data_IF_784345903806
#
_entry.id   IF_784345903806
#
_cell.length_a   1.000
_cell.length_b   1.000
_cell.length_c   1.000
_cell.angle_alpha   90.00
_cell.angle_beta   90.00
_cell.angle_gamma   90.00
#
_symmetry.space_group_name_H-M   'P 1'
#
loop_
_entity.id
_entity.type
_entity.pdbx_description
1 polymer ?
#
# COMPACT_ATOMS: atom_id res chain seq x y z
N UNK A 1 23.47 9.45 5.66
CA UNK A 1 22.09 9.81 6.02
C UNK A 1 20.59 9.27 5.56
N UNK A 2 21.12 9.18 3.92
CA UNK A 2 20.26 9.06 2.33
C UNK A 2 19.58 7.64 2.96
N UNK A 3 20.60 6.66 3.17
CA UNK A 3 20.46 4.59 3.16
C UNK A 3 19.53 5.11 4.69
N UNK A 4 19.65 5.54 5.61
CA UNK A 4 19.00 5.22 6.60
C UNK A 4 17.26 5.65 6.66
N UNK A 5 16.89 6.77 6.19
CA UNK A 5 15.95 7.12 5.38
C UNK A 5 15.03 6.29 4.52
N UNK A 6 16.10 5.85 3.53
CA UNK A 6 15.49 4.79 2.36
C UNK A 6 15.11 3.83 3.01
N UNK A 7 15.67 2.78 4.16
CA UNK A 7 15.58 1.70 4.34
C UNK A 7 14.36 2.13 5.54
N UNK A 8 14.28 2.89 6.28
CA UNK A 8 12.68 3.45 6.86
C UNK A 8 11.75 3.53 6.27
N UNK A 9 11.91 4.59 5.21
CA UNK A 9 10.48 4.62 4.32
C UNK A 9 9.91 3.39 3.38
N UNK A 10 10.90 2.36 3.05
CA UNK A 10 10.68 0.95 2.43
C UNK A 10 9.87 -0.21 3.45
N UNK A 11 10.58 0.28 5.02
CA UNK A 11 9.40 -0.58 5.94
C UNK A 11 7.94 0.18 6.36
N UNK A 12 8.08 1.08 6.28
CA UNK A 12 6.75 2.16 6.43
C UNK A 12 5.74 1.34 5.33
N UNK A 13 6.47 1.64 3.87
CA UNK A 13 5.49 0.95 2.59
C UNK A 13 5.37 -0.27 2.61
N UNK A 14 5.61 -1.19 2.98
CA UNK A 14 5.76 -2.90 2.96
C UNK A 14 4.75 -2.93 3.95
N UNK A 15 4.56 -2.26 4.95
CA UNK A 15 3.60 -2.64 6.10
C UNK A 15 2.25 -1.67 6.12
N UNK A 16 2.41 -0.69 5.06
CA UNK A 16 1.44 0.01 4.76
C UNK A 16 0.37 -0.98 3.63
N UNK A 17 1.20 -1.71 3.05
CA UNK A 17 0.53 -2.89 1.88
C UNK A 17 0.13 -3.73 2.53
N UNK A 18 0.96 -4.26 3.78
CA UNK A 18 -0.20 -5.76 4.13
C UNK A 18 -1.19 -5.35 4.81
N UNK A 19 -1.38 -4.04 5.14
CA UNK A 19 -2.61 -3.72 6.21
C UNK A 19 -3.45 -3.32 5.27
N UNK A 20 -3.14 -2.65 4.09
CA UNK A 20 -4.58 -2.75 2.90
C UNK A 20 -4.96 -3.82 2.69
N UNK A 21 -3.97 -4.97 2.02
CA UNK A 21 -4.06 -6.42 1.87
C UNK A 21 -4.90 -7.05 2.76
N UNK A 22 -5.16 -6.81 3.96
CA UNK A 22 -5.25 -7.65 4.88
C UNK A 22 -7.34 -6.52 5.45
N UNK A 23 -7.48 -5.74 4.63
CA UNK A 23 -8.73 -4.47 4.23
C UNK A 23 -8.79 -4.45 5.42
N UNK A 24 -7.75 -3.35 6.22
CA UNK A 24 -8.22 -2.95 7.84
C UNK A 24 -8.63 -2.09 7.77
N UNK A 25 -10.01 -1.60 8.43
CA UNK A 25 -10.63 -0.70 8.78
C UNK A 25 -9.88 0.31 9.53
N UNK A 26 -8.65 0.54 9.43
CA UNK A 26 -7.68 1.82 10.25
C UNK A 26 -8.22 2.58 8.10
N UNK A 27 -8.00 2.11 7.52
CA UNK A 27 -7.72 3.05 5.88
C UNK A 27 -8.92 3.14 5.53
N UNK A 28 -10.08 2.52 5.89
CA UNK A 28 -11.14 2.86 5.49
C UNK A 28 -11.90 4.17 5.66
N UNK A 29 -11.13 4.87 5.95
CA UNK A 29 -11.76 6.46 5.64
C UNK A 29 -10.71 7.53 4.38
N UNK A 30 -9.08 6.40 4.50
CA UNK A 30 -8.36 7.27 3.55
C UNK A 30 -8.95 6.84 1.83
N UNK A 31 -9.86 6.05 1.88
CA UNK A 31 -10.44 4.94 0.38
C UNK A 31 -11.26 6.10 0.34
N UNK A 32 -11.91 7.22 0.95
CA UNK A 32 -12.45 7.94 0.41
C UNK A 32 -13.65 7.18 -0.24
N UNK A 33 -14.96 6.62 0.91
CA UNK A 33 -15.74 5.49 0.02
C UNK A 33 -16.62 6.60 0.00
N UNK A 34 -17.31 6.37 -0.88
CA UNK A 34 -19.38 6.79 -1.11
C UNK A 34 -20.01 6.48 -0.25
N UNK A 35 -20.24 7.10 0.50
CA UNK A 35 -21.60 6.32 1.50
C UNK A 35 -23.31 6.85 0.89
N UNK A 36 -23.13 7.41 -0.55
CA UNK A 36 -24.36 7.33 -0.94
C UNK A 36 -24.94 6.49 -1.81
N UNK A 37 -24.45 4.82 -1.80
CA UNK A 37 -24.50 3.56 -2.17
C UNK A 37 -25.51 2.75 -1.36
N UNK A 38 -26.81 2.25 -2.26
CA UNK A 38 -27.19 0.74 -1.75
C UNK A 38 -26.43 -0.05 -0.96
N UNK A 39 -27.00 -0.53 0.42
CA UNK A 39 -26.36 -1.00 1.46
C UNK A 39 -25.41 -2.53 0.37
N UNK A 40 -26.51 -2.92 -0.27
CA UNK A 40 -25.42 -4.26 -1.02
C UNK A 40 -24.76 -3.84 -2.23
N UNK A 41 -24.86 -2.94 -2.62
CA UNK A 41 -23.52 -2.51 -3.98
C UNK A 41 -22.67 -1.96 -3.26
N UNK A 42 -22.70 -1.24 -1.73
CA UNK A 42 -21.75 -0.59 -1.04
C UNK A 42 -20.31 -1.53 -0.36
N UNK A 43 -20.76 -2.75 0.30
CA UNK A 43 -19.83 -3.39 0.22
C UNK A 43 -19.40 -4.48 -0.65
N UNK A 44 -19.94 -4.50 -2.22
CA UNK A 44 -18.86 -4.54 -2.96
C UNK A 44 -18.08 -3.81 -3.65
N UNK A 45 -18.32 -2.28 -3.73
CA UNK A 45 -17.62 -1.47 -4.07
C UNK A 45 -16.37 -1.35 -3.10
N UNK A 46 -16.93 -1.01 -1.84
CA UNK A 46 -15.42 -1.03 -0.82
C UNK A 46 -14.23 -2.42 -1.07
N UNK A 47 -15.06 -3.39 -1.03
CA UNK A 47 -14.37 -4.56 -1.43
C UNK A 47 -13.54 -4.23 -3.04
N UNK A 48 -13.87 -3.80 -4.00
CA UNK A 48 -13.12 -3.30 -5.29
C UNK A 48 -12.32 -2.52 -5.12
N UNK A 49 -12.57 -1.47 -4.12
CA UNK A 49 -11.49 -0.08 -3.74
C UNK A 49 -10.24 -0.79 -3.25
N UNK A 50 -10.28 -1.45 -1.80
CA UNK A 50 -9.32 -2.14 -1.08
C UNK A 50 -8.56 -2.98 -1.84
N UNK A 51 -9.29 -3.96 -2.79
CA UNK A 51 -8.05 -4.58 -3.76
C UNK A 51 -7.55 -3.92 -4.71
N UNK A 52 -8.26 -2.92 -5.07
CA UNK A 52 -7.67 -1.71 -5.83
C UNK A 52 -6.12 -1.12 -5.26
N UNK A 53 -6.31 -0.61 -4.03
CA UNK A 53 -5.38 0.09 -3.34
C UNK A 53 -4.41 -1.06 -2.89
N UNK A 54 -4.61 -1.78 -2.36
CA UNK A 54 -3.67 -3.03 -1.93
C UNK A 54 -2.69 -3.36 -3.36
N UNK A 55 -3.40 -3.46 -4.45
CA UNK A 55 -2.55 -3.71 -5.72
C UNK A 55 -1.46 -2.75 -5.71
N UNK A 56 -1.67 -1.37 -5.84
CA UNK A 56 -1.11 -0.53 -6.73
C UNK A 56 0.17 -0.30 -5.10
N UNK A 57 -0.30 -0.10 -4.02
CA UNK A 57 0.40 -0.59 -2.54
C UNK A 57 1.76 -1.39 -2.99
N UNK A 58 1.21 -2.42 -3.33
CA UNK A 58 2.06 -3.78 -3.72
C UNK A 58 3.17 -3.73 -4.47
N UNK A 59 2.49 -3.15 -5.74
CA UNK A 59 3.86 -2.97 -6.67
C UNK A 59 4.40 -1.77 -6.35
N UNK A 60 4.48 -0.54 -6.10
CA UNK A 60 4.76 0.24 -5.26
C UNK A 60 6.22 -0.64 -4.33
N UNK A 61 5.37 -1.22 -3.54
CA UNK A 61 6.42 -1.98 -2.46
C UNK A 61 7.65 -2.91 -3.35
N UNK A 62 7.01 -3.57 -4.02
CA UNK A 62 8.11 -4.36 -4.88
C UNK A 62 9.13 -3.30 -5.65
N UNK A 63 8.34 -2.35 -6.67
CA UNK A 63 9.41 -1.48 -6.97
C UNK A 63 10.27 -0.78 -6.44
N UNK A 64 10.07 -0.50 -5.20
CA UNK A 64 11.07 0.46 -4.11
C UNK A 64 12.24 -1.14 -3.57
N UNK A 65 11.49 -1.80 -3.36
CA UNK A 65 12.61 -3.27 -2.87
C UNK A 65 13.79 -3.72 -4.20
N UNK A 66 13.27 -3.31 -5.17
CA UNK A 66 14.28 -3.65 -6.32
C UNK A 66 15.15 -2.53 -6.81
N UNK A 67 14.85 -1.11 -6.53
CA UNK A 67 15.39 -0.18 -6.45
C UNK A 67 16.30 -0.25 -5.26
N UNK A 68 15.98 -0.58 -4.13
CA UNK A 68 17.26 -0.95 -2.88
C UNK A 68 18.27 -1.66 -3.03
N UNK A 69 17.83 -2.69 -3.41
CA UNK A 69 18.85 -4.15 -4.11
C UNK A 69 19.25 -3.48 -5.55
N UNK A 70 19.26 -2.94 -6.44
CA UNK A 70 20.49 -2.27 -7.33
C UNK A 70 21.40 -1.24 -6.29
N UNK A 71 20.58 -0.39 -5.70
CA UNK A 71 21.56 0.88 -5.18
C UNK A 71 22.36 0.46 -4.14
N UNK A 72 22.27 -1.12 -3.27
CA UNK A 72 22.66 -1.75 -2.55
C UNK A 72 23.83 -2.85 -3.18
N UNK A 73 23.28 -3.32 -4.80
CA UNK A 73 24.77 -3.41 -5.20
C UNK A 73 25.77 -2.70 -6.40
N UNK A 74 24.96 -1.08 -6.33
CA UNK A 74 25.72 -0.40 -7.01
C UNK A 74 26.19 0.21 -5.78
N UNK A 75 26.70 -0.04 -4.48
CA UNK A 75 27.81 0.15 -3.47
C UNK A 75 28.53 -0.75 -3.29
N UNK A 76 27.90 -1.95 -3.79
CA UNK A 76 29.32 -2.91 -3.04
C UNK A 76 30.50 -2.99 -4.40
#
# INVERSE_FOLDING_TARGET
>A
CCSILSVWGIIMLVILGIFLFTHSVAFAEDLAIDEKLPKIEFLTEINRKYTQAAYNCWIAACLYVVTLAVSVHQIY
#
